data_IF_884356344539
#
_entry.id   IF_884356344539
#
_cell.length_a   1.000
_cell.length_b   1.000
_cell.length_c   1.000
_cell.angle_alpha   90.00
_cell.angle_beta   90.00
_cell.angle_gamma   90.00
#
_symmetry.space_group_name_H-M   'P 1'
#
loop_
_entity.id
_entity.type
_entity.pdbx_description
1 polymer ?
#
# COMPACT_ATOMS: atom_id res chain seq x y z
N UNK A 1 -29.12 -9.71 20.00
CA UNK A 1 -28.42 -10.75 19.09
C UNK A 1 -27.15 -10.78 18.45
N UNK A 2 -26.06 -10.50 18.57
CA UNK A 2 -25.17 -9.49 18.56
C UNK A 2 -24.50 -10.53 17.43
N UNK A 3 -24.86 -9.96 16.54
CA UNK A 3 -23.85 -10.33 15.06
C UNK A 3 -22.55 -10.00 15.24
N UNK A 4 -21.68 -10.81 15.36
CA UNK A 4 -20.43 -11.00 14.87
C UNK A 4 -20.28 -10.84 13.19
N UNK A 5 -19.60 -9.42 12.93
CA UNK A 5 -19.58 -9.25 11.59
C UNK A 5 -17.78 -9.60 11.87
N UNK A 6 -17.80 -10.96 11.28
CA UNK A 6 -16.25 -11.51 10.80
C UNK A 6 -15.78 -10.14 9.62
N UNK A 7 -14.67 -9.93 10.25
CA UNK A 7 -14.06 -8.82 9.13
C UNK A 7 -13.23 -9.72 8.60
N UNK A 8 -13.52 -10.38 7.73
CA UNK A 8 -12.84 -10.40 6.52
C UNK A 8 -12.22 -9.16 5.37
N UNK A 9 -11.35 -9.12 5.94
CA UNK A 9 -10.05 -7.95 5.20
C UNK A 9 -10.53 -8.69 3.58
N UNK A 10 -10.34 -9.41 3.07
CA UNK A 10 -10.35 -9.80 1.70
C UNK A 10 -12.01 -9.66 1.31
N UNK A 11 -12.86 -9.85 1.94
CA UNK A 11 -14.01 -9.61 1.48
C UNK A 11 -14.29 -7.79 1.14
N UNK A 12 -13.91 -7.38 2.27
CA UNK A 12 -14.15 -5.58 2.27
C UNK A 12 -13.10 -5.21 0.78
N UNK A 13 -11.77 -5.86 1.15
CA UNK A 13 -11.06 -5.36 -0.16
C UNK A 13 -11.37 -6.27 -1.71
N UNK A 14 -12.37 -7.25 -1.77
CA UNK A 14 -13.18 -7.62 -2.58
C UNK A 14 -14.01 -6.61 -3.07
N UNK A 15 -15.03 -6.46 -2.37
CA UNK A 15 -16.26 -5.07 -2.86
C UNK A 15 -15.63 -3.98 -2.77
N UNK A 16 -14.83 -3.27 -2.18
CA UNK A 16 -13.76 -2.27 -2.35
C UNK A 16 -13.47 -2.45 -4.22
N UNK A 17 -13.03 -2.85 -4.43
CA UNK A 17 -12.46 -3.31 -6.09
C UNK A 17 -13.49 -3.11 -6.78
N UNK A 18 -14.46 -4.18 -7.15
CA UNK A 18 -15.72 -4.71 -7.42
C UNK A 18 -16.53 -3.47 -7.70
N UNK A 19 -16.37 -2.06 -7.01
CA UNK A 19 -17.67 -1.28 -6.98
C UNK A 19 -17.42 -0.10 -7.89
N UNK A 20 -16.25 0.46 -8.22
CA UNK A 20 -15.69 1.60 -8.99
C UNK A 20 -15.23 1.89 -10.01
N UNK A 21 -15.54 2.30 -11.19
CA UNK A 21 -14.71 2.50 -12.30
C UNK A 21 -13.79 3.08 -12.80
N UNK A 22 -13.27 3.54 -11.20
CA UNK A 22 -11.87 4.10 -10.94
C UNK A 22 -11.68 3.74 -9.70
N UNK A 23 -10.84 2.52 -9.02
CA UNK A 23 -10.12 2.33 -8.26
C UNK A 23 -9.08 3.16 -7.45
N UNK A 24 -8.85 3.76 -6.79
CA UNK A 24 -7.49 4.22 -6.05
C UNK A 24 -7.07 3.54 -4.94
N UNK A 25 -5.73 3.20 -5.11
CA UNK A 25 -4.88 2.01 -4.06
C UNK A 25 -3.88 3.61 -3.45
N UNK A 26 -4.54 4.06 -1.81
CA UNK A 26 -2.97 4.93 -1.38
C UNK A 26 -2.85 4.21 -0.15
N UNK A 27 -1.08 4.02 0.36
CA UNK A 27 -0.55 3.63 1.08
C UNK A 27 -0.07 4.53 1.97
N UNK A 28 -0.64 4.83 3.15
CA UNK A 28 0.39 5.96 3.75
C UNK A 28 0.96 5.33 4.80
N UNK A 29 2.39 6.21 4.91
CA UNK A 29 3.78 5.91 5.82
C UNK A 29 3.87 7.33 6.74
N UNK A 30 4.73 7.00 7.77
CA UNK A 30 4.82 8.07 8.19
C UNK A 30 6.30 8.85 7.71
N UNK A 31 6.19 10.22 8.06
CA UNK A 31 7.17 10.77 7.19
C UNK A 31 8.84 10.69 7.06
N UNK A 32 8.87 10.06 8.54
CA UNK A 32 10.01 9.97 8.93
C UNK A 32 10.12 8.46 8.06
N UNK A 33 9.50 7.48 7.82
CA UNK A 33 9.26 6.07 6.80
C UNK A 33 9.51 6.78 5.48
N UNK A 34 8.74 7.59 5.20
CA UNK A 34 8.20 7.85 3.65
C UNK A 34 10.29 8.57 2.94
N UNK A 35 10.32 9.63 4.13
CA UNK A 35 11.58 10.47 3.54
C UNK A 35 12.76 9.14 3.92
N UNK A 36 12.70 8.40 4.25
CA UNK A 36 13.99 7.22 4.75
C UNK A 36 13.93 6.07 3.40
N UNK A 37 12.75 6.11 2.75
CA UNK A 37 12.45 5.70 1.58
C UNK A 37 12.88 5.99 -0.24
N UNK A 38 12.28 7.72 0.21
CA UNK A 38 13.02 8.61 -0.94
C UNK A 38 14.40 9.32 -0.73
N UNK A 39 15.05 9.48 0.44
CA UNK A 39 16.50 9.96 0.45
C UNK A 39 17.55 9.35 1.17
N UNK A 40 17.70 7.63 1.42
CA UNK A 40 18.72 7.33 1.38
C UNK A 40 19.12 7.30 0.24
N UNK A 41 19.95 7.99 -0.22
CA UNK A 41 21.14 8.52 -0.83
C UNK A 41 22.46 9.11 -0.05
N UNK A 42 23.71 9.10 -0.76
CA UNK A 42 25.20 9.19 0.26
C UNK A 42 25.21 8.41 1.25
N UNK A 43 25.70 7.10 0.45
CA UNK A 43 27.51 6.83 0.58
C UNK A 43 27.51 5.20 -0.03
N UNK A 44 28.17 5.75 -1.46
CA UNK A 44 28.84 4.88 -1.90
C UNK A 44 28.32 3.58 -2.45
N UNK A 45 28.08 3.75 -4.11
CA UNK A 45 28.72 2.79 -5.34
C UNK A 45 27.96 3.08 -6.23
N UNK A 46 27.98 2.91 -7.88
CA UNK A 46 27.62 3.65 -9.19
C UNK A 46 26.63 2.37 -9.74
N UNK A 47 25.33 1.84 -9.64
CA UNK A 47 24.76 1.67 -10.48
C UNK A 47 23.17 1.87 -9.85
N UNK A 48 22.49 2.80 -10.63
CA UNK A 48 21.14 3.80 -10.47
C UNK A 48 20.13 2.48 -10.32
N UNK A 49 19.83 2.37 -9.54
CA UNK A 49 18.76 1.59 -8.74
C UNK A 49 18.19 2.62 -7.68
N UNK A 50 17.42 4.00 -8.20
CA UNK A 50 16.90 4.39 -6.69
C UNK A 50 15.82 3.97 -5.84
N UNK A 51 15.94 3.94 -4.57
CA UNK A 51 15.17 2.94 -3.46
C UNK A 51 13.45 3.64 -4.01
N UNK A 52 13.25 4.31 -4.45
CA UNK A 52 11.98 4.84 -5.21
C UNK A 52 11.17 3.67 -6.23
N UNK A 53 12.58 3.54 -7.43
CA UNK A 53 12.07 2.16 -8.21
C UNK A 53 12.10 0.91 -7.41
N UNK A 54 12.57 0.91 -6.52
CA UNK A 54 12.97 -0.34 -5.76
C UNK A 54 11.42 -0.53 -4.88
N UNK A 55 10.71 0.94 -4.44
CA UNK A 55 9.32 0.14 -4.08
C UNK A 55 8.07 0.28 -5.41
N UNK A 56 8.55 0.80 -6.17
CA UNK A 56 7.74 0.97 -7.07
C UNK A 56 7.46 -0.58 -8.13
N UNK A 57 9.09 -0.85 -8.11
CA UNK A 57 9.44 -2.57 -8.72
C UNK A 57 8.80 -3.52 -7.31
N UNK A 58 8.33 -3.76 -5.95
CA UNK A 58 7.96 -4.27 -5.22
C UNK A 58 6.64 -4.07 -5.92
N UNK A 59 5.74 -2.74 -5.66
CA UNK A 59 4.23 -2.17 -5.95
C UNK A 59 4.22 -3.22 -7.14
N UNK A 60 4.93 -3.05 -8.41
CA UNK A 60 4.64 -3.83 -9.58
C UNK A 60 4.27 -5.48 -9.39
N UNK A 61 5.82 -6.32 -8.65
CA UNK A 61 5.37 -7.07 -8.38
C UNK A 61 4.61 -7.82 -7.57
N UNK A 62 3.99 -7.26 -6.48
CA UNK A 62 2.91 -7.54 -5.99
C UNK A 62 1.58 -7.35 -6.76
N UNK A 63 1.24 -6.40 -7.87
CA UNK A 63 0.39 -6.22 -8.65
C UNK A 63 0.60 -7.05 -9.02
N UNK A 64 1.53 -7.88 -10.46
CA UNK A 64 1.85 -9.11 -11.05
C UNK A 64 1.07 -10.10 -10.28
N UNK A 65 1.53 -10.27 -9.00
CA UNK A 65 1.33 -11.53 -8.39
C UNK A 65 0.19 -11.49 -8.23
N UNK A 66 -1.19 -10.52 -7.43
CA UNK A 66 -2.50 -10.77 -7.17
C UNK A 66 -2.99 -10.48 -8.76
N UNK A 67 -2.56 -10.33 -10.34
CA UNK A 67 -3.09 -10.77 -11.26
C UNK A 67 -2.96 -12.59 -11.44
N UNK A 68 -1.77 -12.88 -11.38
CA UNK A 68 -1.66 -13.97 -12.20
C UNK A 68 -1.96 -14.69 -10.97
N UNK A 69 -2.17 -15.01 -9.77
CA UNK A 69 -3.03 -15.70 -8.00
C UNK A 69 -4.48 -15.96 -8.75
N UNK A 70 -4.74 -14.64 -8.75
CA UNK A 70 -6.04 -13.90 -8.39
C UNK A 70 -7.13 -13.67 -9.50
N UNK A 71 -6.98 -13.36 -10.98
CA UNK A 71 -7.20 -12.97 -11.45
C UNK A 71 -7.37 -11.09 -11.67
N UNK A 72 -6.74 -10.58 -10.57
CA UNK A 72 -7.14 -9.46 -10.01
C UNK A 72 -6.39 -8.19 -10.51
N UNK A 73 -6.89 -7.29 -11.59
CA UNK A 73 -6.48 -5.84 -11.76
C UNK A 73 -6.15 -5.07 -11.07
N UNK A 74 -4.83 -4.81 -10.27
CA UNK A 74 -4.94 -3.59 -9.20
C UNK A 74 -4.87 -2.44 -10.30
N UNK A 75 -4.84 -1.22 -9.59
CA UNK A 75 -5.36 0.10 -10.18
C UNK A 75 -3.65 0.44 -9.89
N UNK A 76 -3.30 2.06 -10.04
CA UNK A 76 -2.22 2.65 -9.50
C UNK A 76 -2.30 2.69 -8.28
N UNK A 77 -1.16 2.47 -7.45
CA UNK A 77 -1.07 2.30 -6.41
C UNK A 77 -0.41 3.34 -5.85
N UNK A 78 -0.60 4.66 -5.40
CA UNK A 78 0.28 5.84 -4.37
C UNK A 78 0.64 5.82 -2.74
N UNK A 79 2.08 6.28 -2.83
CA UNK A 79 2.34 6.48 -1.82
C UNK A 79 2.32 7.68 -1.31
N UNK A 80 1.97 8.29 -0.32
CA UNK A 80 1.42 9.04 0.66
C UNK A 80 1.76 9.55 2.54
N UNK A 81 1.75 11.05 2.88
CA UNK A 81 1.70 10.82 4.11
C UNK A 81 1.70 10.94 4.84
N UNK A 82 0.78 10.34 5.98
CA UNK A 82 0.28 10.62 7.30
C UNK A 82 1.00 10.77 8.59
N UNK A 83 1.10 12.15 9.32
CA UNK A 83 2.02 12.18 10.43
C UNK A 83 1.01 11.69 11.54
N UNK A 84 0.26 11.34 11.76
CA UNK A 84 -0.41 10.49 12.74
C UNK A 84 -0.12 8.93 12.63
N UNK A 85 0.62 8.32 11.64
CA UNK A 85 1.40 7.42 12.07
C UNK A 85 2.35 6.99 12.74
N UNK A 86 2.80 5.87 13.02
CA UNK A 86 3.80 5.57 13.87
C UNK A 86 4.68 5.31 12.98
N UNK A 87 6.33 5.30 13.26
CA UNK A 87 7.13 4.61 11.66
C UNK A 87 7.49 3.70 11.79
N UNK A 88 6.17 1.79 12.52
CA UNK A 88 6.07 1.03 12.36
C UNK A 88 4.65 0.84 11.46
N UNK A 89 3.89 2.01 11.49
CA UNK A 89 2.63 1.80 11.30
C UNK A 89 2.07 2.56 9.60
N UNK A 90 1.49 1.59 9.38
CA UNK A 90 1.28 1.84 7.14
C UNK A 90 -0.74 1.98 7.74
N UNK A 91 -1.23 2.49 6.87
CA UNK A 91 -2.45 3.03 6.12
C UNK A 91 -2.85 2.13 4.80
N UNK A 92 -3.84 1.82 4.32
CA UNK A 92 -3.77 1.54 2.79
C UNK A 92 -5.57 1.95 2.95
N UNK A 93 -5.81 2.82 1.97
CA UNK A 93 -6.68 3.65 1.52
C UNK A 93 -7.16 3.35 0.56
N UNK A 94 -8.56 2.30 0.41
CA UNK A 94 -8.78 2.19 -1.25
C UNK A 94 -10.15 3.18 -1.66
N UNK A 95 -10.43 4.30 -2.66
CA UNK A 95 -11.31 5.44 -2.51
C UNK A 95 -11.32 5.81 -1.63
N UNK A 96 -12.72 5.92 -0.97
CA UNK A 96 -12.70 6.57 0.45
C UNK A 96 -12.52 5.93 1.76
N UNK A 97 -12.73 4.49 1.47
CA UNK A 97 -12.75 3.69 2.34
C UNK A 97 -11.13 3.67 2.95
N UNK A 98 -11.07 3.97 4.16
CA UNK A 98 -9.60 3.76 5.09
C UNK A 98 -9.63 2.90 5.98
N UNK A 99 -8.65 1.34 5.29
CA UNK A 99 -8.41 0.41 6.38
C UNK A 99 -8.17 0.72 7.43
N UNK A 100 -8.35 -0.22 8.78
CA UNK A 100 -7.33 0.07 10.24
C UNK A 100 -5.78 -0.04 9.69
N UNK A 101 -5.36 1.03 10.74
CA UNK A 101 -3.79 1.18 11.05
C UNK A 101 -3.09 -0.13 11.11
N UNK A 102 -2.08 -0.70 10.21
CA UNK A 102 -1.51 -2.14 10.19
C UNK A 102 -0.09 -1.91 10.77
N UNK A 103 0.45 -2.78 11.81
CA UNK A 103 1.64 -2.27 12.41
C UNK A 103 2.62 -3.41 10.89
N UNK A 104 3.44 -2.96 10.71
CA UNK A 104 5.01 -3.48 9.85
C UNK A 104 5.83 -4.43 10.58
N UNK A 105 5.99 -5.28 10.96
CA UNK A 105 6.91 -7.08 11.78
C UNK A 105 8.62 -6.25 11.12
#
# INVERSE_FOLDING_TARGET
RDEHIEWSTAKIFEEGIFTLKSITISIFLNKTKYSSIIFKNHEEEPLTITKTEKIEDMLSLMKDGLFYELGIYLPEVNLDIDDHLKDNEFRIQINDLRLPTLVGS
#
